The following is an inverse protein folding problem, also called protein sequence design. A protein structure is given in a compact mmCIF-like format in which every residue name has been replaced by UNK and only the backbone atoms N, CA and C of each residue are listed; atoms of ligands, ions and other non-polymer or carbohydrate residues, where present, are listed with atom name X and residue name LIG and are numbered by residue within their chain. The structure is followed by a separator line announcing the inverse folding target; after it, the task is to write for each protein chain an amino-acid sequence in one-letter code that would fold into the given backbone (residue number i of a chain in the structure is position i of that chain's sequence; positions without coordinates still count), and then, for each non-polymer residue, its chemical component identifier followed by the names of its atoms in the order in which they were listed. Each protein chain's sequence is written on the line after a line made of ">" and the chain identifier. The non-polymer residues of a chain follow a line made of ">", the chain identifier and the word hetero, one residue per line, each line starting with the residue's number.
data_IF_370667673760
#
_entry.id   IF_370667673760
#
_cell.length_a   1.000
_cell.length_b   1.000
_cell.length_c   1.000
_cell.angle_alpha   90.00
_cell.angle_beta   90.00
_cell.angle_gamma   90.00
#
_symmetry.space_group_name_H-M   'P 1'
#
loop_
_entity.id
_entity.type
_entity.pdbx_description
1 polymer ?
#
# COMPACT_ATOMS: atom_id res chain seq x y z
N UNK A 1 0.52 21.35 -4.99
CA UNK A 1 1.78 20.69 -5.87
C UNK A 1 1.44 19.72 -6.13
N UNK A 2 1.36 18.24 -4.73
CA UNK A 2 0.65 17.27 -5.21
C UNK A 2 -0.01 16.76 -5.68
N UNK A 3 -1.57 17.69 -5.81
CA UNK A 3 -2.69 17.24 -6.85
C UNK A 3 -2.43 17.35 -8.18
N UNK A 4 -1.65 18.30 -8.53
CA UNK A 4 -1.08 18.32 -10.21
C UNK A 4 -0.41 17.10 -10.54
N UNK A 5 0.91 16.83 -9.11
CA UNK A 5 0.96 14.74 -9.91
C UNK A 5 0.37 14.23 -10.14
N UNK A 6 -0.54 13.96 -8.80
CA UNK A 6 -1.50 13.21 -8.96
C UNK A 6 -2.03 13.18 -10.11
N UNK A 7 -2.91 14.35 -10.67
CA UNK A 7 -3.70 14.29 -11.68
C UNK A 7 -2.92 13.91 -12.61
N UNK A 8 -1.41 14.16 -13.20
CA UNK A 8 -0.69 13.70 -14.37
C UNK A 8 -0.90 11.98 -14.23
N UNK A 9 -0.45 11.48 -12.97
CA UNK A 9 -0.25 9.83 -12.96
C UNK A 9 -1.72 9.76 -13.09
N UNK A 10 -2.95 10.09 -12.45
CA UNK A 10 -4.69 9.56 -12.59
C UNK A 10 -4.62 9.31 -13.81
N UNK A 11 -4.36 10.29 -14.72
CA UNK A 11 -4.95 10.57 -15.99
C UNK A 11 -3.73 9.31 -16.92
N UNK A 12 -3.57 8.73 -16.68
CA UNK A 12 -2.96 7.30 -17.39
C UNK A 12 -3.58 6.11 -17.20
N UNK A 13 -4.41 5.85 -16.00
CA UNK A 13 -4.91 4.94 -15.41
C UNK A 13 -6.42 4.92 -16.39
N UNK A 14 -6.47 3.83 -16.78
CA UNK A 14 -7.51 2.96 -18.32
C UNK A 14 -6.72 3.13 -19.41
N UNK A 15 -5.52 3.66 -19.56
CA UNK A 15 -4.94 4.04 -21.15
C UNK A 15 -4.41 2.72 -21.45
N UNK A 16 -3.89 1.83 -20.51
CA UNK A 16 -2.84 0.70 -20.99
C UNK A 16 -3.54 -0.44 -20.34
N UNK A 17 -3.91 -1.52 -21.10
CA UNK A 17 -3.79 -2.89 -20.01
C UNK A 17 -2.77 -3.05 -19.03
N UNK A 18 -1.55 -2.79 -19.70
CA UNK A 18 -0.14 -3.20 -19.42
C UNK A 18 0.32 -2.27 -17.73
N UNK A 19 -0.18 -1.46 -18.23
CA UNK A 19 0.07 -0.54 -17.46
C UNK A 19 -0.48 -1.01 -15.65
N UNK A 20 -1.58 -0.40 -15.95
CA UNK A 20 -2.93 -0.56 -15.37
C UNK A 20 -2.43 -1.67 -13.98
N UNK A 21 -2.25 -3.51 -15.06
CA UNK A 21 -2.43 -4.57 -14.30
C UNK A 21 -0.25 -4.25 -13.49
N UNK A 22 0.30 -3.60 -14.25
CA UNK A 22 1.73 -3.69 -13.60
C UNK A 22 1.04 -2.86 -12.23
N UNK A 23 0.36 -1.76 -11.82
CA UNK A 23 0.02 -0.77 -11.23
C UNK A 23 -0.99 -1.71 -10.03
N UNK A 24 -1.76 -2.39 -10.64
CA UNK A 24 -2.48 -3.18 -9.14
C UNK A 24 -1.61 -4.23 -8.94
N UNK A 25 -0.70 -4.91 -10.02
CA UNK A 25 0.22 -5.84 -9.24
C UNK A 25 1.03 -5.41 -7.86
N UNK A 26 1.65 -4.07 -7.61
CA UNK A 26 2.25 -3.31 -7.09
C UNK A 26 1.55 -2.94 -6.12
N UNK A 27 -0.12 -2.84 -6.09
CA UNK A 27 -0.57 -1.95 -5.12
C UNK A 27 -1.40 -3.34 -4.42
N UNK A 28 -1.56 -4.19 -4.91
CA UNK A 28 -2.46 -5.42 -4.05
C UNK A 28 -1.42 -6.65 -4.27
N UNK A 29 -1.31 -7.20 -5.29
CA UNK A 29 -0.41 -8.59 -5.09
C UNK A 29 1.01 -8.54 -4.31
N UNK A 30 1.65 -7.53 -4.52
CA UNK A 30 2.69 -7.40 -4.19
C UNK A 30 3.23 -7.87 -3.00
N UNK A 31 2.00 -7.21 -1.58
CA UNK A 31 2.31 -7.90 -0.51
C UNK A 31 2.50 -9.55 0.18
N UNK A 32 1.38 -9.81 -1.06
CA UNK A 32 1.61 -11.21 -0.93
C UNK A 32 2.72 -12.23 -0.89
N UNK A 33 3.29 -11.26 -2.19
CA UNK A 33 4.68 -11.89 -2.61
C UNK A 33 5.85 -11.87 -1.24
N UNK A 34 6.02 -10.73 -1.16
CA UNK A 34 6.60 -10.55 -0.12
C UNK A 34 6.38 -11.31 1.48
N UNK A 35 5.05 -12.25 1.65
CA UNK A 35 4.63 -12.46 2.93
C UNK A 35 5.24 -14.13 2.23
N UNK A 36 5.34 -14.39 0.97
CA UNK A 36 5.79 -15.76 0.60
C UNK A 36 7.11 -16.08 0.76
N UNK A 37 7.49 -15.09 0.05
CA UNK A 37 9.01 -15.02 0.26
C UNK A 37 9.73 -15.08 1.56
N UNK A 38 9.40 -14.61 2.39
CA UNK A 38 9.69 -14.74 4.02
C UNK A 38 9.03 -15.58 4.63
N UNK A 39 7.99 -16.22 4.26
CA UNK A 39 7.94 -18.03 4.64
C UNK A 39 8.76 -18.87 4.01
N UNK A 40 9.60 -18.88 2.63
CA UNK A 40 10.45 -19.39 1.76
C UNK A 40 11.54 -19.44 2.82
N UNK A 41 12.26 -18.42 3.20
CA UNK A 41 12.79 -18.04 3.95
C UNK A 41 12.94 -19.01 5.45
N UNK A 42 11.94 -18.96 5.73
CA UNK A 42 11.50 -19.81 7.41
C UNK A 42 11.70 -21.40 7.36
N UNK A 43 11.34 -21.53 5.98
CA UNK A 43 11.15 -22.73 5.52
C UNK A 43 12.53 -23.24 5.07
N UNK A 44 13.57 -22.80 4.05
CA UNK A 44 15.02 -22.88 4.39
C UNK A 44 15.80 -23.02 5.43
N UNK A 45 16.05 -21.95 6.35
CA UNK A 45 16.58 -22.02 7.49
C UNK A 45 15.77 -21.45 8.48
N UNK A 46 15.17 -22.04 9.54
CA UNK A 46 14.40 -21.35 10.44
C UNK A 46 15.08 -20.62 11.44
N UNK A 47 16.13 -21.25 11.92
CA UNK A 47 17.28 -20.79 12.95
C UNK A 47 17.75 -19.30 12.15
N UNK A 48 18.14 -19.36 11.27
CA UNK A 48 18.97 -18.37 10.78
C UNK A 48 17.62 -16.73 10.27
N UNK A 49 16.48 -17.23 9.84
CA UNK A 49 15.42 -16.32 9.22
C UNK A 49 14.09 -15.94 9.93
N UNK A 50 14.29 -16.63 11.32
CA UNK A 50 12.93 -16.10 12.12
C UNK A 50 12.93 -15.08 12.71
N UNK A 51 14.15 -14.25 13.18
CA UNK A 51 14.55 -12.74 13.75
C UNK A 51 13.97 -12.14 12.45
N UNK A 52 14.83 -12.41 11.82
CA UNK A 52 14.65 -11.21 10.10
C UNK A 52 13.01 -10.71 9.97
N UNK A 53 12.34 -12.24 9.53
CA UNK A 53 10.73 -12.22 9.22
C UNK A 53 9.83 -11.62 11.14
N UNK A 54 9.86 -11.91 11.90
CA UNK A 54 9.66 -11.52 12.90
C UNK A 54 9.27 -10.28 13.46
N UNK A 55 10.63 -9.74 13.27
CA UNK A 55 10.87 -8.00 13.07
C UNK A 55 10.10 -7.67 11.66
N UNK A 56 10.16 -7.80 10.54
CA UNK A 56 9.31 -7.34 9.41
C UNK A 56 7.87 -7.24 9.66
N UNK A 57 7.26 -8.40 10.09
CA UNK A 57 6.05 -8.65 10.26
C UNK A 57 5.53 -7.50 11.51
N UNK A 58 6.59 -7.85 12.86
CA UNK A 58 5.96 -6.61 13.77
C UNK A 58 6.55 -5.27 13.57
N UNK A 59 6.94 -4.57 12.39
CA UNK A 59 7.42 -3.35 12.26
C UNK A 59 6.21 -3.11 10.94
N UNK A 60 5.67 -4.26 10.24
CA UNK A 60 4.22 -3.64 9.12
C UNK A 60 2.98 -3.60 9.81
N UNK A 61 3.11 -4.44 11.08
CA UNK A 61 1.84 -4.41 11.84
C UNK A 61 1.84 -3.06 12.95
N UNK A 62 2.90 -2.74 13.50
CA UNK A 62 2.74 -1.91 14.14
C UNK A 62 2.99 -0.36 13.08
N UNK A 63 3.47 -0.66 12.27
CA UNK A 63 3.38 0.91 10.97
C UNK A 63 2.46 0.85 10.96
N UNK A 64 1.27 -0.02 10.43
CA UNK A 64 -0.48 -0.11 10.01
C UNK A 64 -1.30 0.58 11.05
N UNK A 65 -0.98 -0.17 12.15
CA UNK A 65 -1.89 -0.55 13.35
C UNK A 65 -1.78 0.70 14.12
N UNK A 66 -0.97 0.92 14.19
CA UNK A 66 0.13 1.65 15.22
C UNK A 66 0.14 2.72 14.95
N UNK A 67 0.97 3.33 14.13
CA UNK A 67 1.69 4.57 13.47
C UNK A 67 0.66 5.41 12.70
N UNK A 68 0.14 4.51 11.74
CA UNK A 68 -0.93 5.03 10.73
C UNK A 68 -1.94 5.96 11.18
N UNK A 69 -2.79 4.65 12.21
CA UNK A 69 -3.98 5.19 12.62
C UNK A 69 -3.89 6.31 13.89
N UNK A 70 -2.64 5.88 14.62
CA UNK A 70 -2.46 7.09 15.79
C UNK A 70 -2.45 8.52 14.87
N UNK A 71 -1.31 8.80 13.72
CA UNK A 71 -1.13 9.69 12.65
C UNK A 71 -3.04 10.23 12.02
N UNK A 72 -3.60 8.96 11.78
CA UNK A 72 -4.92 9.72 10.82
C UNK A 72 -6.31 10.30 12.18
N UNK A 73 -5.98 10.00 13.39
CA UNK A 73 -6.74 10.35 14.67
C UNK A 73 -6.23 11.71 14.53
N UNK A 74 -5.66 12.10 14.58
CA UNK A 74 -5.22 14.01 14.73
C UNK A 74 -5.45 14.48 13.79
N UNK A 75 -4.89 13.43 11.90
CA UNK A 75 -4.82 14.37 11.10
C UNK A 75 -5.02 13.87 9.68
N UNK A 76 -7.02 13.70 9.87
CA UNK A 76 -7.90 13.90 8.70
C UNK A 76 -7.53 14.22 7.66
N UNK A 77 -7.26 13.70 6.34
CA UNK A 77 -7.41 13.98 4.71
C UNK A 77 -8.01 13.59 4.04
N UNK A 78 -9.04 14.26 3.08
CA UNK A 78 -9.59 13.55 2.55
C UNK A 78 -8.90 13.06 1.31
N UNK A 79 -9.52 11.78 0.81
CA UNK A 79 -8.90 11.15 -0.63
C UNK A 79 -9.06 12.05 -1.70
N UNK A 80 -8.27 11.86 -2.74
CA UNK A 80 -8.75 12.75 -4.12
C UNK A 80 -9.82 12.39 -5.07
N UNK A 81 -10.64 11.11 -4.39
CA UNK A 81 -11.81 10.57 -4.90
C UNK A 81 -12.64 10.88 -4.26
N UNK A 82 -12.79 11.33 -3.04
CA UNK A 82 -14.12 11.96 -2.65
C UNK A 82 -14.18 13.64 -2.69
N UNK A 83 -13.68 14.12 -3.20
CA UNK A 83 -13.53 15.43 -3.57
C UNK A 83 -13.65 15.94 -4.95
N UNK A 84 -12.91 14.82 -5.90
CA UNK A 84 -12.55 15.18 -7.41
C UNK A 84 -13.13 14.07 -8.48
N UNK A 85 -13.34 14.15 -9.53
CA UNK A 85 -13.70 13.06 -10.41
C UNK A 85 -12.25 12.43 -10.67
N UNK A 86 -11.97 11.46 -10.24
CA UNK A 86 -10.79 10.42 -10.35
C UNK A 86 -10.74 9.09 -11.10
N UNK A 87 -10.01 8.98 -11.90
CA UNK A 87 -9.94 7.32 -12.58
C UNK A 87 -9.58 6.13 -11.90
N UNK A 88 -10.20 5.50 -11.34
CA UNK A 88 -9.69 4.55 -10.30
C UNK A 88 -9.72 3.09 -10.68
N UNK A 89 -8.63 2.64 -10.22
CA UNK A 89 -8.22 1.28 -11.21
C UNK A 89 -8.75 0.06 -10.15
N UNK A 90 -8.60 0.55 -8.46
CA UNK A 90 -8.91 0.04 -7.39
C UNK A 90 -9.82 0.29 -6.83
N UNK A 91 -11.02 0.06 -6.11
CA UNK A 91 -12.11 0.50 -5.08
C UNK A 91 -10.80 0.88 -3.90
N UNK A 92 -11.32 1.52 -2.99
CA UNK A 92 -10.88 2.03 -1.90
C UNK A 92 -12.03 2.53 -0.67
N UNK A 93 -11.49 2.12 0.28
CA UNK A 93 -12.61 2.94 1.15
C UNK A 93 -11.94 4.01 1.77
N UNK A 94 -13.23 4.47 1.74
CA UNK A 94 -12.98 6.39 2.27
C UNK A 94 -12.23 6.75 3.83
N UNK A 95 -11.32 5.79 3.54
CA UNK A 95 -10.42 6.31 4.92
C UNK A 95 -9.78 7.33 4.68
N UNK A 96 -9.11 8.36 5.82
CA UNK A 96 -7.62 9.61 5.73
C UNK A 96 -6.60 8.87 4.50
N UNK A 97 -6.04 9.99 3.82
CA UNK A 97 -5.26 9.67 3.17
C UNK A 97 -3.95 9.59 3.41
N UNK A 98 -3.85 10.60 4.32
CA UNK A 98 -2.40 10.70 4.89
C UNK A 98 -2.21 9.86 6.14
N UNK A 99 -1.23 9.35 6.73
CA UNK A 99 -0.27 8.23 5.79
C UNK A 99 -0.56 7.48 4.83
N UNK A 100 -0.58 6.93 4.15
CA UNK A 100 -0.59 5.78 3.54
C UNK A 100 -0.25 5.01 4.10
N UNK A 101 -0.90 3.89 4.97
CA UNK A 101 -0.45 2.69 5.96
C UNK A 101 -0.01 1.46 5.15
#
# INVERSE_FOLDING_TARGET
>A
MDFLIFQRINNLAGKSVCFDSLAIFFAEYLGYVLVAVLLLFLLKDWKKYWQITAKAFGAAILARFGITELIRFFWDRPRPFLENQVNLLLSHEATSSFPSG
#
